data_IF_322572736598
#
_entry.id   IF_322572736598
#
_cell.length_a   1.000
_cell.length_b   1.000
_cell.length_c   1.000
_cell.angle_alpha   90.00
_cell.angle_beta   90.00
_cell.angle_gamma   90.00
#
_symmetry.space_group_name_H-M   'P 1'
#
loop_
_entity.id
_entity.type
_entity.pdbx_description
1 polymer ?
#
# COMPACT_ATOMS: atom_id res chain seq x y z
N UNK A 1 -23.06 -5.31 5.59
CA UNK A 1 -21.99 -5.48 4.80
C UNK A 1 -20.95 -3.79 4.79
N UNK A 2 -19.77 -3.60 5.14
CA UNK A 2 -19.25 -1.79 4.91
C UNK A 2 -19.30 -1.75 3.58
N UNK A 3 -19.65 -0.76 3.28
CA UNK A 3 -18.93 0.38 2.11
C UNK A 3 -17.21 -0.28 1.33
N UNK A 4 -16.38 -0.36 2.76
CA UNK A 4 -15.14 -0.72 2.90
C UNK A 4 -14.49 -1.82 2.37
N UNK A 5 -15.87 -3.14 2.54
CA UNK A 5 -15.42 -4.16 2.14
C UNK A 5 -15.82 -4.38 0.83
N UNK A 6 -16.90 -3.68 -0.04
CA UNK A 6 -17.78 -3.87 -0.98
C UNK A 6 -16.68 -4.27 -1.93
N UNK A 7 -15.79 -4.39 -2.26
CA UNK A 7 -14.65 -4.63 -3.40
C UNK A 7 -13.59 -5.68 -3.37
N UNK A 8 -13.26 -5.86 -1.45
CA UNK A 8 -12.12 -6.06 -1.20
C UNK A 8 -11.04 -5.84 -1.47
N UNK A 9 -10.22 -6.63 -0.42
CA UNK A 9 -8.50 -6.10 -0.99
C UNK A 9 -7.79 -6.16 0.07
N UNK A 10 -6.15 -6.15 -0.08
CA UNK A 10 -5.30 -6.08 1.04
C UNK A 10 -4.15 -5.75 0.54
N UNK A 11 -3.23 -4.67 1.35
CA UNK A 11 -2.15 -3.81 1.36
C UNK A 11 -1.72 -3.98 2.50
N UNK A 12 -0.06 -4.29 2.33
CA UNK A 12 0.75 -3.95 3.28
C UNK A 12 2.49 -3.63 3.23
N UNK A 13 2.78 -2.63 4.20
CA UNK A 13 4.11 -2.15 3.80
C UNK A 13 4.79 -2.49 4.94
N UNK A 14 6.14 -2.64 4.77
CA UNK A 14 7.24 -3.89 5.64
C UNK A 14 8.42 -2.79 5.62
N UNK A 15 9.14 -2.05 6.59
CA UNK A 15 10.46 -1.70 6.43
C UNK A 15 11.78 -2.69 6.72
N UNK A 16 12.59 -3.07 5.99
CA UNK A 16 13.96 -3.41 6.47
C UNK A 16 15.40 -2.39 6.09
N UNK A 17 16.63 -3.21 6.11
CA UNK A 17 17.81 -2.75 6.21
C UNK A 17 18.04 -1.97 5.30
N UNK A 18 17.44 -0.40 5.04
CA UNK A 18 18.03 0.24 3.70
C UNK A 18 17.03 0.02 2.35
N UNK A 19 16.26 -0.37 2.97
CA UNK A 19 14.70 -0.84 1.91
C UNK A 19 13.25 -1.04 2.64
N UNK A 20 12.41 -1.21 1.53
CA UNK A 20 11.00 -1.05 2.20
C UNK A 20 10.27 -2.36 1.14
N UNK A 21 9.54 -2.50 1.67
CA UNK A 21 8.47 -3.84 0.58
C UNK A 21 7.40 -3.23 0.37
N UNK A 22 6.11 -3.01 -0.34
CA UNK A 22 4.78 -2.80 -0.53
C UNK A 22 4.12 -3.71 -1.16
N UNK A 23 3.39 -4.32 -0.67
CA UNK A 23 2.47 -6.06 -1.27
C UNK A 23 0.84 -5.24 -1.18
N UNK A 24 0.50 -5.87 -2.46
CA UNK A 24 -1.21 -5.76 -2.22
C UNK A 24 -1.59 -7.37 -3.43
N UNK A 25 -2.69 -7.87 -2.81
CA UNK A 25 -3.58 -8.68 -3.60
C UNK A 25 -4.05 -8.08 -5.29
N UNK A 26 -4.90 -9.03 -5.82
CA UNK A 26 -4.73 -9.17 -7.16
C UNK A 26 -6.31 -8.97 -7.04
N UNK A 27 -7.30 -9.07 -6.35
CA UNK A 27 -8.48 -9.68 -6.75
C UNK A 27 -9.19 -8.06 -6.94
N UNK A 28 -10.35 -8.40 -7.84
CA UNK A 28 -11.16 -7.22 -8.31
C UNK A 28 -12.60 -7.81 -7.75
N UNK A 29 -13.38 -7.33 -6.71
CA UNK A 29 -14.53 -8.16 -7.04
C UNK A 29 -16.01 -7.02 -6.34
N UNK A 30 -17.29 -8.17 -6.38
CA UNK A 30 -18.56 -7.01 -5.94
C UNK A 30 -18.82 -8.07 -5.18
N UNK A 31 -19.05 -7.39 -3.80
CA UNK A 31 -19.18 -8.33 -2.31
C UNK A 31 -18.29 -9.84 -2.52
N UNK A 32 -19.06 -10.94 -2.74
CA UNK A 32 -18.35 -12.38 -2.55
C UNK A 32 -18.07 -12.63 -4.04
N UNK A 33 -19.18 -11.77 -5.45
CA UNK A 33 -18.70 -12.04 -6.67
C UNK A 33 -16.96 -11.78 -6.91
N UNK A 34 -16.16 -12.34 -7.48
CA UNK A 34 -14.97 -12.20 -8.21
C UNK A 34 -14.83 -11.73 -9.59
N UNK A 35 -14.75 -10.77 -10.12
CA UNK A 35 -15.04 -10.12 -11.51
C UNK A 35 -13.88 -9.51 -12.16
N UNK A 36 -12.65 -9.59 -11.59
CA UNK A 36 -11.11 -10.00 -12.36
C UNK A 36 -10.54 -10.55 -10.90
N UNK A 37 -9.02 -10.69 -11.67
CA UNK A 37 -7.85 -11.01 -11.06
C UNK A 37 -6.60 -10.48 -11.24
N UNK A 38 -6.79 -9.39 -11.86
CA UNK A 38 -5.69 -8.67 -12.28
C UNK A 38 -5.82 -7.21 -12.09
N UNK A 39 -6.00 -6.74 -10.48
CA UNK A 39 -6.48 -5.63 -10.17
C UNK A 39 -5.43 -5.17 -9.35
N UNK A 40 -4.19 -4.27 -9.43
CA UNK A 40 -3.48 -3.38 -8.93
C UNK A 40 -3.36 -2.63 -8.09
N UNK A 41 -3.40 -2.71 -6.85
CA UNK A 41 -3.56 -1.63 -5.62
C UNK A 41 -2.69 -0.97 -5.35
N UNK A 42 -1.13 -0.99 -5.86
CA UNK A 42 0.24 -0.76 -5.27
C UNK A 42 0.21 0.44 -6.56
N UNK A 43 0.68 1.78 -7.06
CA UNK A 43 0.92 2.55 -7.77
C UNK A 43 2.41 3.35 -7.16
N UNK A 44 3.00 3.56 -8.07
CA UNK A 44 4.44 3.98 -8.57
C UNK A 44 4.05 6.09 -8.18
N UNK A 45 4.27 6.37 -7.26
CA UNK A 45 4.15 8.10 -7.56
C UNK A 45 5.30 8.37 -6.99
N UNK A 46 6.23 8.05 -7.19
CA UNK A 46 7.68 8.38 -7.72
C UNK A 46 8.68 7.82 -7.44
N UNK A 47 10.51 7.73 -7.91
CA UNK A 47 11.53 6.70 -8.40
C UNK A 47 11.53 6.27 -7.14
N UNK A 48 11.27 6.23 -5.84
CA UNK A 48 11.30 5.14 -4.75
C UNK A 48 10.22 5.52 -3.52
N UNK A 49 8.70 5.53 -4.33
CA UNK A 49 7.97 6.10 -3.54
C UNK A 49 6.34 5.56 -4.24
N UNK A 50 6.11 4.90 -3.93
CA UNK A 50 4.96 4.21 -3.98
C UNK A 50 3.49 4.15 -2.99
N UNK A 51 2.29 3.71 -3.27
CA UNK A 51 1.33 4.09 -2.72
C UNK A 51 0.52 2.85 -3.16
N UNK A 52 -0.21 2.49 -1.80
CA UNK A 52 -1.27 0.87 -2.28
C UNK A 52 -2.28 1.76 -1.41
N UNK A 53 -3.12 1.54 -2.41
CA UNK A 53 -4.50 2.05 -1.83
C UNK A 53 -5.88 0.50 -1.55
N UNK A 54 -6.48 0.27 -0.37
CA UNK A 54 -7.29 -0.68 -0.13
C UNK A 54 -8.59 0.11 -0.04
N UNK A 55 -10.19 -0.29 -0.28
CA UNK A 55 -11.12 0.25 -0.39
C UNK A 55 -12.30 0.13 -1.44
N UNK A 56 -12.99 0.75 -1.70
CA UNK A 56 -13.66 0.84 -2.80
C UNK A 56 -12.96 1.24 -3.56
N UNK A 57 -12.92 0.13 -5.22
CA UNK A 57 -12.60 0.40 -6.42
C UNK A 57 -12.35 1.74 -6.98
N UNK A 58 -13.58 2.64 -7.30
CA UNK A 58 -14.05 4.00 -8.05
C UNK A 58 -13.18 4.99 -7.26
N UNK A 59 -13.01 5.14 -5.40
CA UNK A 59 -12.29 6.05 -5.05
C UNK A 59 -10.89 5.62 -5.40
N UNK A 60 -10.52 4.31 -5.24
CA UNK A 60 -9.10 4.34 -5.40
C UNK A 60 -8.71 5.00 -6.79
N UNK A 61 -8.83 4.73 -7.75
CA UNK A 61 -8.57 5.84 -9.14
C UNK A 61 -9.05 6.98 -9.42
N UNK A 62 -9.68 7.35 -8.42
CA UNK A 62 -10.12 9.26 -8.28
C UNK A 62 -9.18 9.66 -7.37
N UNK A 63 -8.73 8.83 -6.68
CA UNK A 63 -7.64 9.74 -5.49
C UNK A 63 -6.25 9.45 -6.32
N UNK A 64 -5.90 8.34 -6.88
CA UNK A 64 -4.85 8.39 -7.76
C UNK A 64 -4.61 8.87 -8.46
N UNK A 65 -5.58 8.77 -9.57
CA UNK A 65 -5.63 10.42 -10.47
C UNK A 65 -5.44 11.89 -10.05
N UNK A 66 -6.26 11.97 -8.94
CA UNK A 66 -6.04 13.18 -7.90
C UNK A 66 -4.51 13.82 -7.45
N UNK A 67 -3.85 12.40 -7.29
CA UNK A 67 -2.58 12.97 -6.41
C UNK A 67 -1.68 12.65 -7.63
N UNK A 68 -1.73 11.83 -8.58
CA UNK A 68 -0.88 11.95 -9.97
C UNK A 68 -0.93 13.67 -10.33
N UNK A 69 -2.00 14.37 -10.72
CA UNK A 69 -1.91 15.63 -10.61
C UNK A 69 -1.06 16.63 -9.67
N UNK A 70 -1.32 16.23 -8.63
CA UNK A 70 -1.04 17.35 -7.81
C UNK A 70 0.37 16.81 -7.27
N UNK A 71 1.03 15.77 -7.75
CA UNK A 71 2.56 15.58 -7.76
C UNK A 71 3.29 15.89 -9.04
N UNK A 72 2.29 15.77 -9.94
CA UNK A 72 3.36 16.34 -11.01
C UNK A 72 3.73 18.33 -11.08
N UNK A 73 2.06 18.75 -11.02
CA UNK A 73 2.41 19.83 -10.42
C UNK A 73 3.45 20.71 -9.33
N UNK A 74 3.58 19.81 -8.33
CA UNK A 74 4.76 19.66 -7.41
C UNK A 74 5.79 19.84 -8.11
N UNK A 75 6.22 18.76 -8.90
CA UNK A 75 7.92 18.71 -9.06
C UNK A 75 7.92 19.92 -10.58
N UNK A 76 7.04 20.49 -11.25
CA UNK A 76 7.00 21.45 -11.67
C UNK A 76 7.31 22.72 -11.11
N UNK A 77 6.80 22.91 -9.99
CA UNK A 77 6.75 24.51 -9.20
C UNK A 77 8.33 23.89 -8.54
N UNK A 78 8.35 22.80 -7.68
CA UNK A 78 9.29 22.50 -6.84
C UNK A 78 10.70 22.55 -7.32
N UNK A 79 11.00 21.97 -8.89
CA UNK A 79 11.72 21.31 -9.82
C UNK A 79 13.10 20.36 -8.88
N UNK A 80 12.23 19.37 -8.35
CA UNK A 80 12.60 18.19 -7.17
C UNK A 80 11.39 17.13 -6.99
N UNK A 81 11.83 15.98 -6.66
CA UNK A 81 10.92 14.69 -6.42
C UNK A 81 10.40 15.45 -5.25
N UNK A 82 9.38 14.64 -4.98
CA UNK A 82 8.79 14.91 -3.72
C UNK A 82 9.37 13.96 -2.22
N UNK A 83 9.50 14.43 -1.21
CA UNK A 83 9.45 13.32 -0.05
C UNK A 83 8.19 12.58 0.57
N UNK A 84 8.75 11.35 0.88
CA UNK A 84 7.95 10.52 1.19
C UNK A 84 6.64 11.46 2.11
N UNK A 85 7.69 11.75 3.35
CA UNK A 85 7.06 12.77 4.46
C UNK A 85 5.84 13.73 3.92
N UNK A 86 6.44 14.55 2.95
CA UNK A 86 5.43 15.60 2.53
C UNK A 86 4.37 15.08 1.73
N UNK A 87 4.66 13.98 0.97
CA UNK A 87 3.66 13.27 0.11
C UNK A 87 2.51 13.08 1.17
N UNK A 88 2.94 12.68 2.15
CA UNK A 88 2.07 11.92 3.83
C UNK A 88 0.86 13.17 3.64
N UNK A 89 2.02 14.12 3.70
CA UNK A 89 0.56 15.59 4.21
C UNK A 89 -0.23 15.69 3.02
N UNK A 90 0.07 15.59 1.69
CA UNK A 90 -0.60 15.97 0.66
C UNK A 90 -1.57 14.99 0.32
N UNK A 91 -1.36 13.49 0.47
CA UNK A 91 -2.83 13.21 0.74
C UNK A 91 -3.39 13.01 2.04
N UNK A 92 -2.74 13.27 3.39
CA UNK A 92 -3.90 13.87 4.84
C UNK A 92 -4.61 14.77 4.19
N UNK A 93 -4.15 16.26 3.85
CA UNK A 93 -4.73 17.18 3.11
C UNK A 93 -5.81 17.13 2.10
N UNK A 94 -6.07 16.14 1.12
CA UNK A 94 -6.99 15.90 0.10
C UNK A 94 -7.66 15.06 0.97
N UNK A 95 -7.64 13.80 1.54
CA UNK A 95 -8.75 12.98 2.08
C UNK A 95 -9.60 14.21 3.10
N UNK A 96 -8.74 14.80 3.87
CA UNK A 96 -9.46 15.57 4.91
C UNK A 96 -10.47 16.69 3.99
N UNK A 97 -10.29 17.02 2.84
CA UNK A 97 -10.93 18.24 2.11
C UNK A 97 -12.28 17.27 2.09
N UNK A 98 -12.31 16.05 2.03
CA UNK A 98 -13.44 15.46 1.62
C UNK A 98 -14.01 14.58 3.35
N UNK A 99 -13.86 15.48 4.26
CA UNK A 99 -14.01 14.87 5.91
C UNK A 99 -15.46 14.58 5.87
N UNK A 100 -16.50 15.21 5.76
CA UNK A 100 -18.46 15.04 5.68
C UNK A 100 -19.11 14.69 4.38
N UNK A 101 -18.11 13.80 3.50
CA UNK A 101 -18.00 12.84 2.61
C UNK A 101 -17.09 12.10 2.18
N UNK A 102 -16.65 10.93 2.80
CA UNK A 102 -14.63 10.68 2.50
C UNK A 102 -15.17 10.20 1.35
N UNK A 103 -13.71 9.66 0.59
CA UNK A 103 -13.12 8.63 -0.12
C UNK A 103 -13.21 7.58 0.85
N UNK A 104 -13.82 6.62 0.51
CA UNK A 104 -13.55 5.45 1.13
C UNK A 104 -12.51 4.39 0.56
N UNK A 105 -11.50 5.14 1.39
CA UNK A 105 -9.96 3.68 1.03
C UNK A 105 -9.06 4.20 2.59
N UNK A 106 -8.09 3.40 2.44
CA UNK A 106 -7.21 3.29 3.45
C UNK A 106 -5.87 3.48 2.56
N UNK A 107 -5.49 4.46 2.41
CA UNK A 107 -4.02 4.34 1.81
C UNK A 107 -2.62 4.33 2.68
N UNK A 108 -1.78 3.14 2.15
CA UNK A 108 -0.81 2.76 2.41
C UNK A 108 0.62 3.61 1.94
N UNK A 109 1.38 4.20 2.47
CA UNK A 109 2.54 5.22 1.63
C UNK A 109 3.65 4.33 2.14
N UNK A 110 4.61 3.91 1.31
CA UNK A 110 6.26 3.35 1.22
C UNK A 110 7.11 4.00 0.46
N UNK A 111 8.23 4.21 1.16
CA UNK A 111 9.37 5.12 0.36
C UNK A 111 10.62 5.01 0.89
N UNK A 112 11.97 5.49 -0.03
CA UNK A 112 12.78 5.94 0.56
C UNK A 112 13.05 7.35 0.43
N UNK A 113 13.87 7.87 1.77
CA UNK A 113 13.90 9.26 1.90
C UNK A 113 15.37 9.37 0.39
N UNK A 114 15.00 10.39 -0.24
CA UNK A 114 16.11 10.25 -1.70
C UNK A 114 17.44 10.65 -1.28
N UNK A 115 17.71 11.61 -0.25
CA UNK A 115 19.16 11.60 0.50
C UNK A 115 19.71 11.07 1.72
N UNK A 116 18.97 10.53 2.39
CA UNK A 116 19.19 9.50 3.42
C UNK A 116 18.96 8.18 3.24
N UNK A 117 18.65 7.80 2.43
CA UNK A 117 17.84 6.18 1.99
C UNK A 117 17.09 6.17 2.91
N UNK A 118 16.69 7.00 4.20
CA UNK A 118 15.72 6.21 5.48
C UNK A 118 14.59 5.58 4.86
N UNK A 119 13.98 4.13 5.03
CA UNK A 119 12.93 3.74 5.22
C UNK A 119 11.93 4.54 6.04
N UNK A 120 10.85 4.66 5.18
CA UNK A 120 10.09 5.41 5.43
C UNK A 120 8.47 4.90 5.40
N UNK A 121 7.33 4.66 5.98
CA UNK A 121 6.23 4.14 5.89
C UNK A 121 5.14 4.56 6.65
N UNK A 122 4.11 4.49 6.28
CA UNK A 122 2.89 4.98 6.94
C UNK A 122 1.44 4.76 6.73
N UNK A 123 0.69 4.53 7.69
CA UNK A 123 -0.93 3.95 6.63
C UNK A 123 -1.86 5.74 7.13
N UNK A 124 -2.46 5.83 6.50
CA UNK A 124 -3.59 6.83 6.43
C UNK A 124 -5.14 5.74 7.13
N UNK A 125 -6.29 6.54 7.66
CA UNK A 125 -7.26 6.57 7.54
C UNK A 125 -8.23 7.64 6.75
N UNK A 126 -9.63 6.42 6.29
CA UNK A 126 -10.41 7.59 5.15
C UNK A 126 -10.24 9.38 5.07
N UNK A 127 -10.51 9.26 6.12
CA UNK A 127 -10.07 11.01 6.62
C UNK A 127 -8.92 11.73 6.69
N UNK A 128 -7.31 10.41 6.65
CA UNK A 128 -6.27 11.10 6.16
C UNK A 128 -5.49 11.33 7.59
N UNK A 129 -6.13 10.99 8.69
CA UNK A 129 -5.04 10.52 9.55
C UNK A 129 -4.24 10.07 9.63
N UNK A 130 -2.76 10.16 9.81
CA UNK A 130 -1.47 9.53 8.94
C UNK A 130 -1.22 8.91 10.84
N UNK A 131 -0.66 7.51 10.21
CA UNK A 131 0.11 6.76 11.55
C UNK A 131 1.35 6.35 11.13
N UNK A 132 2.59 7.36 11.87
CA UNK A 132 3.82 6.99 10.81
C UNK A 132 4.69 5.41 11.73
N UNK A 133 4.96 4.85 11.38
CA UNK A 133 5.66 3.52 12.38
C UNK A 133 7.22 2.94 11.63
N UNK A 134 7.88 1.92 12.26
CA UNK A 134 9.32 1.80 11.80
C UNK A 134 8.96 0.55 11.93
N UNK A 135 8.27 -0.35 11.87
CA UNK A 135 7.85 -1.91 11.85
C UNK A 135 6.96 -2.46 10.10
N UNK A 136 6.10 -2.04 10.52
CA UNK A 136 4.67 -2.51 9.47
C UNK A 136 3.67 -1.88 8.95
N UNK A 137 2.89 -1.41 8.37
CA UNK A 137 1.57 -1.32 8.19
C UNK A 137 0.50 -2.01 7.10
N UNK A 138 -0.64 -2.05 7.61
CA UNK A 138 -1.31 -2.80 6.87
C UNK A 138 -2.91 -2.38 6.59
N UNK A 139 -3.24 -2.77 5.68
CA UNK A 139 -4.57 -1.68 4.84
C UNK A 139 -5.67 -3.15 4.38
N UNK A 140 -6.87 -2.96 4.51
CA UNK A 140 -8.13 -3.77 3.57
C UNK A 140 -8.95 -4.81 4.65
N UNK A 141 -9.41 -5.56 3.52
CA UNK A 141 -10.46 -5.89 4.37
C UNK A 141 -9.68 -7.20 5.67
N UNK A 142 -8.45 -7.92 5.09
CA UNK A 142 -7.75 -8.82 5.86
C UNK A 142 -6.58 -8.19 7.01
N UNK A 143 -7.19 -7.15 7.23
CA UNK A 143 -6.43 -6.14 8.43
C UNK A 143 -5.70 -6.69 9.58
N UNK A 144 -6.94 -7.68 10.02
CA UNK A 144 -6.53 -8.45 11.22
C UNK A 144 -5.68 -9.42 11.58
N UNK A 145 -5.66 -10.15 10.35
CA UNK A 145 -5.19 -11.38 9.68
C UNK A 145 -4.09 -10.69 9.57
N UNK A 146 -3.60 -9.85 8.99
CA UNK A 146 -1.91 -8.99 8.48
C UNK A 146 -1.54 -8.78 9.67
N UNK A 147 -2.02 -8.01 10.15
CA UNK A 147 -1.21 -7.66 12.08
C UNK A 147 -0.81 -9.19 12.34
N UNK A 148 -1.64 -9.71 12.72
CA UNK A 148 -1.38 -10.88 13.01
C UNK A 148 -0.10 -11.81 12.86
N UNK A 149 0.23 -11.85 11.29
CA UNK A 149 1.04 -12.42 10.53
C UNK A 149 2.14 -11.40 10.77
N UNK A 150 2.22 -10.37 10.22
CA UNK A 150 3.18 -9.36 10.47
C UNK A 150 4.33 -9.51 12.11
N UNK A 151 3.53 -9.19 12.89
CA UNK A 151 4.21 -9.13 13.92
C UNK A 151 4.79 -10.48 14.51
N UNK A 152 4.68 -11.91 13.69
CA UNK A 152 5.04 -12.58 13.81
C UNK A 152 6.37 -13.27 12.56
N UNK A 153 6.44 -12.81 11.68
CA UNK A 153 7.33 -12.59 10.67
C UNK A 153 8.29 -11.01 10.84
N UNK A 154 7.88 -10.55 10.78
CA UNK A 154 8.59 -9.25 10.95
C UNK A 154 10.02 -9.13 12.09
N UNK A 155 10.85 -8.87 11.51
CA UNK A 155 12.21 -8.44 12.22
C UNK A 155 12.80 -6.96 11.71
N UNK A 156 13.52 -6.38 12.68
CA UNK A 156 14.23 -5.28 12.44
C UNK A 156 15.68 -5.53 11.67
N UNK A 157 16.02 -5.04 10.69
CA UNK A 157 16.85 -4.43 9.74
C UNK A 157 17.30 -6.29 9.03
N UNK A 158 15.98 -6.47 8.46
CA UNK A 158 15.92 -7.28 7.38
C UNK A 158 16.61 -6.99 5.87
N UNK A 159 17.49 -8.13 5.24
CA UNK A 159 17.93 -7.87 4.26
C UNK A 159 16.65 -7.70 2.68
N UNK A 160 16.79 -7.46 1.43
CA UNK A 160 15.75 -7.30 0.88
C UNK A 160 14.86 -8.62 0.57
N UNK A 161 15.83 -9.82 0.58
CA UNK A 161 14.81 -10.95 0.01
C UNK A 161 14.53 -11.69 1.17
N UNK A 162 14.93 -11.35 2.20
CA UNK A 162 14.37 -11.71 4.01
C UNK A 162 12.95 -11.32 3.95
N UNK A 163 12.78 -10.11 3.38
CA UNK A 163 11.92 -9.20 3.25
C UNK A 163 10.86 -9.32 2.23
N UNK A 164 11.34 -9.50 1.53
CA UNK A 164 10.48 -9.92 0.64
C UNK A 164 9.89 -11.50 0.87
N UNK A 165 10.21 -12.41 1.09
CA UNK A 165 9.75 -14.00 1.88
C UNK A 165 8.85 -13.31 3.00
N UNK A 166 9.10 -12.29 4.18
CA UNK A 166 8.18 -12.25 4.79
C UNK A 166 6.73 -11.51 4.77
N UNK A 167 7.03 -10.37 3.80
CA UNK A 167 5.96 -9.52 2.78
C UNK A 167 5.11 -10.65 2.43
N UNK A 168 5.78 -11.35 1.52
CA UNK A 168 5.00 -12.03 0.70
C UNK A 168 4.25 -13.73 1.42
N UNK A 169 4.45 -14.08 2.56
CA UNK A 169 4.41 -14.66 3.32
C UNK A 169 2.97 -14.12 4.60
N UNK A 170 3.50 -13.09 4.78
CA UNK A 170 2.48 -12.41 5.17
C UNK A 170 0.71 -11.98 4.48
N UNK A 171 1.14 -11.48 3.04
CA UNK A 171 0.14 -11.23 2.40
C UNK A 171 -1.14 -12.55 1.97
N UNK A 172 0.06 -14.09 1.50
CA UNK A 172 -0.60 -14.59 1.15
C UNK A 172 -1.47 -15.35 2.14
N UNK A 173 -0.67 -15.64 3.40
CA UNK A 173 -1.17 -16.37 4.54
C UNK A 173 -2.92 -15.83 5.07
N UNK A 174 -2.90 -13.98 5.10
CA UNK A 174 -3.66 -13.37 5.32
C UNK A 174 -4.96 -13.55 4.33
N UNK A 175 -4.50 -12.88 3.26
CA UNK A 175 -5.89 -13.34 2.03
C UNK A 175 -6.49 -14.93 2.11
N UNK A 176 -5.85 -15.77 2.47
CA UNK A 176 -5.80 -17.29 2.29
C UNK A 176 -7.12 -17.20 3.39
N UNK A 177 -7.32 -16.30 4.32
CA UNK A 177 -8.11 -16.57 5.56
C UNK A 177 -9.57 -15.34 5.42
N UNK A 178 -9.46 -14.73 4.41
CA UNK A 178 -10.35 -13.48 3.72
C UNK A 178 -11.13 -13.64 2.21
N UNK A 179 -12.72 -14.09 2.13
CA UNK A 179 -13.07 -14.40 1.33
C UNK A 179 -13.28 -13.36 -0.02
N UNK A 180 -12.56 -12.18 0.48
CA UNK A 180 -12.66 -10.74 -0.68
C UNK A 180 -11.38 -10.42 -0.72
N UNK A 181 -10.51 -11.12 -0.67
CA UNK A 181 -9.41 -10.88 -1.15
C UNK A 181 -8.85 -11.78 -1.47
N UNK A 182 -7.47 -12.07 -2.51
CA UNK A 182 -6.51 -12.90 -2.53
C UNK A 182 -6.04 -12.87 -4.47
N UNK A 183 -6.29 -13.91 -4.81
CA UNK A 183 -6.32 -13.89 -5.87
C UNK A 183 -4.48 -13.95 -6.29
N UNK A 184 -3.66 -14.65 -6.17
CA UNK A 184 -2.32 -14.28 -6.05
C UNK A 184 -1.98 -12.63 -5.39
N UNK A 185 -1.11 -11.65 -5.82
CA UNK A 185 -0.36 -10.87 -5.32
C UNK A 185 1.09 -9.85 -6.13
N UNK A 186 1.12 -9.12 -5.55
CA UNK A 186 2.20 -8.37 -6.05
C UNK A 186 2.88 -7.57 -4.81
N UNK A 187 5.02 -7.95 -4.98
CA UNK A 187 4.99 -7.59 -3.91
C UNK A 187 6.33 -6.91 -5.19
N UNK A 188 6.61 -5.22 -4.46
CA UNK A 188 7.65 -4.32 -4.93
C UNK A 188 8.99 -4.32 -3.31
N UNK A 189 9.78 -4.71 -4.22
CA UNK A 189 10.86 -4.14 -3.01
C UNK A 189 11.89 -2.96 -3.42
N UNK A 190 11.50 -1.84 -2.61
CA UNK A 190 12.67 -0.60 -2.83
C UNK A 190 13.70 -0.73 -2.11
N UNK A 191 14.45 -0.34 -3.23
CA UNK A 191 16.12 -0.44 -2.75
C UNK A 191 16.37 0.93 -2.89
N UNK A 192 17.63 1.23 -2.66
CA UNK A 192 18.58 2.94 -2.92
C UNK A 192 18.58 2.87 -4.54
N UNK A 193 18.65 1.88 -5.45
CA UNK A 193 19.32 1.75 -6.74
C UNK A 193 18.37 1.35 -8.05
N UNK A 194 17.45 0.13 -7.34
CA UNK A 194 16.81 -0.44 -7.73
C UNK A 194 15.62 -0.48 -7.27
N UNK A 195 13.95 -0.79 -8.00
CA UNK A 195 13.09 -1.33 -7.64
C UNK A 195 12.65 -3.10 -8.28
N UNK A 196 12.24 -3.68 -6.98
CA UNK A 196 11.97 -5.23 -7.57
C UNK A 196 10.72 -5.54 -7.36
N UNK A 197 9.88 -6.26 -8.41
CA UNK A 197 8.45 -6.40 -8.40
C UNK A 197 8.41 -7.49 -9.00
N UNK A 198 7.51 -8.28 -7.90
CA UNK A 198 7.33 -10.32 -8.35
C UNK A 198 6.16 -9.94 -8.30
N UNK A 199 5.70 -10.99 -9.14
CA UNK A 199 4.43 -11.29 -8.52
C UNK A 199 4.18 -12.83 -8.35
N UNK A 200 3.27 -12.72 -7.17
CA UNK A 200 2.54 -14.06 -6.17
C UNK A 200 1.71 -14.94 -6.77
N UNK A 201 2.17 -16.46 -7.36
CA UNK A 201 0.94 -16.95 -7.10
C UNK A 201 0.23 -17.39 -5.94
N UNK A 202 -0.48 -17.20 -5.51
CA UNK A 202 -1.50 -17.59 -4.48
C UNK A 202 -2.49 -18.99 -5.25
N UNK A 203 -3.24 -19.33 -3.87
CA UNK A 203 -4.54 -20.06 -3.86
C UNK A 203 -5.63 -19.25 -5.17
N UNK A 204 -5.95 -19.47 -5.84
CA UNK A 204 -7.05 -18.90 -7.48
C UNK A 204 -8.92 -19.67 -6.43
N UNK A 205 -9.09 -19.64 -5.16
CA UNK A 205 -10.20 -19.74 -5.13
C UNK A 205 -11.44 -19.03 -3.94
#
# INVERSE_FOLDING_TARGET
MSIMSYNGGACLAMTGKDCVAIASDLRYGIQAQTVGMNFPKVFEMGPKLYMGLAGLATDIQTVHDRLQFRLKLYSLRENRDIKPKTFMAMVSNLLYERRFGPYFIEPIIAGLDAKTNKPFICSLDLIGCPMETEDFVVSGTCDEQLYGICESVWEPDMDPDTLFEAASQALLNAADRDAVSGWGGVVHIIEKDKVTTRTLKGRMD
#
